data_IF_359214433280
#
_entry.id   IF_359214433280
#
_cell.length_a   1.000
_cell.length_b   1.000
_cell.length_c   1.000
_cell.angle_alpha   90.00
_cell.angle_beta   90.00
_cell.angle_gamma   90.00
#
_symmetry.space_group_name_H-M   'P 1'
#
loop_
_entity.id
_entity.type
_entity.pdbx_description
1 polymer ?
#
# COMPACT_ATOMS: atom_id res chain seq x y z
N UNK A 1 2.64 -3.61 9.09
CA UNK A 1 1.38 -4.46 8.91
C UNK A 1 0.83 -5.10 8.04
N UNK A 2 0.45 -6.02 8.26
CA UNK A 2 0.43 -7.34 7.04
C UNK A 2 -1.23 -6.92 6.87
N UNK A 3 -1.03 -6.99 5.00
CA UNK A 3 -2.10 -6.59 4.53
C UNK A 3 -3.14 -7.93 4.30
N UNK A 4 -3.86 -8.38 4.51
CA UNK A 4 -4.90 -9.71 3.92
C UNK A 4 -6.32 -9.55 4.14
N UNK A 5 -6.53 -8.61 3.48
CA UNK A 5 -8.13 -8.10 3.45
C UNK A 5 -8.20 -7.21 2.17
N UNK A 6 -9.46 -7.30 1.40
CA UNK A 6 -9.34 -5.84 0.44
C UNK A 6 -9.91 -4.13 1.41
N UNK A 7 -10.43 -4.63 2.90
CA UNK A 7 -11.03 -3.53 3.51
C UNK A 7 -9.35 -2.64 3.95
N UNK A 8 -8.45 -3.97 4.05
CA UNK A 8 -7.56 -3.67 4.59
C UNK A 8 -6.33 -2.65 4.17
N UNK A 9 -6.79 -2.64 3.07
CA UNK A 9 -5.71 -2.38 1.81
C UNK A 9 -6.43 -1.04 1.14
N UNK A 10 -7.85 -1.22 1.20
CA UNK A 10 -7.95 0.11 1.39
C UNK A 10 -8.23 1.28 2.46
N UNK A 11 -8.32 0.82 3.38
CA UNK A 11 -8.38 1.71 5.04
C UNK A 11 -6.55 2.25 4.53
N UNK A 12 -5.42 1.39 4.30
CA UNK A 12 -4.27 1.94 3.91
C UNK A 12 -4.16 2.68 2.96
N UNK A 13 -4.43 2.37 1.66
CA UNK A 13 -4.41 3.78 1.02
C UNK A 13 -5.21 4.95 1.18
N UNK A 14 -6.27 4.95 1.63
CA UNK A 14 -7.18 6.26 2.56
C UNK A 14 -6.27 6.97 3.15
N UNK A 15 -5.84 6.27 4.02
CA UNK A 15 -4.56 6.39 4.99
C UNK A 15 -3.29 7.29 4.09
N UNK A 16 -3.34 6.82 3.50
CA UNK A 16 -1.96 7.07 2.79
C UNK A 16 -2.10 8.34 1.97
N UNK A 17 -3.16 8.54 1.26
CA UNK A 17 -4.41 9.87 0.45
C UNK A 17 -4.14 10.76 1.49
N UNK A 18 -4.40 10.86 2.98
CA UNK A 18 -4.64 11.56 3.56
C UNK A 18 -3.39 12.05 4.26
N UNK A 19 -2.34 11.38 4.37
CA UNK A 19 -1.49 12.24 4.93
C UNK A 19 -0.66 12.69 4.06
N UNK A 20 -0.90 12.53 2.44
CA UNK A 20 -0.53 13.31 1.45
C UNK A 20 -1.34 14.63 1.49
N UNK A 21 -2.89 14.91 2.00
CA UNK A 21 -3.27 15.88 2.02
C UNK A 21 -3.80 16.17 0.96
N UNK A 22 -4.13 14.39 -0.11
CA UNK A 22 -5.26 14.61 -1.40
C UNK A 22 -6.26 14.39 -0.62
N UNK A 23 -7.25 15.27 -1.78
CA UNK A 23 -8.65 14.71 -1.64
C UNK A 23 -9.09 13.81 -2.78
N UNK A 24 -10.07 13.13 -2.34
CA UNK A 24 -10.08 11.82 -3.72
C UNK A 24 -10.34 12.17 -4.82
N UNK A 25 -10.93 13.70 -4.92
CA UNK A 25 -10.84 14.28 -6.37
C UNK A 25 -9.71 14.99 -6.54
N UNK A 26 -8.95 15.24 -6.27
CA UNK A 26 -7.65 15.87 -6.61
C UNK A 26 -6.95 14.18 -6.83
N UNK A 27 -6.88 13.09 -6.41
CA UNK A 27 -6.42 11.96 -6.25
C UNK A 27 -7.09 11.44 -7.73
N UNK A 28 -8.20 11.54 -7.93
CA UNK A 28 -8.83 10.88 -9.43
C UNK A 28 -8.28 12.03 -10.69
N UNK A 29 -8.20 13.19 -10.43
CA UNK A 29 -7.39 13.81 -11.95
C UNK A 29 -6.03 13.46 -12.03
N UNK A 30 -5.22 12.97 -10.72
CA UNK A 30 -3.81 12.37 -11.21
C UNK A 30 -3.40 11.53 -12.69
N UNK A 31 -4.92 10.78 -12.22
CA UNK A 31 -4.79 9.19 -12.83
C UNK A 31 -5.70 8.86 -13.76
N UNK A 32 -6.62 10.29 -14.07
CA UNK A 32 -7.16 10.59 -15.06
C UNK A 32 -8.76 9.13 -14.71
N UNK A 33 -9.34 9.38 -13.54
CA UNK A 33 -10.12 8.39 -13.32
C UNK A 33 -11.81 9.09 -12.66
N UNK A 34 -12.64 8.49 -12.53
CA UNK A 34 -13.92 9.18 -11.61
C UNK A 34 -13.50 9.05 -10.65
N UNK A 35 -14.14 10.48 -9.49
CA UNK A 35 -13.40 10.72 -8.15
C UNK A 35 -14.74 9.46 -7.23
N UNK A 36 -15.77 8.91 -7.90
CA UNK A 36 -16.54 8.01 -7.83
C UNK A 36 -16.07 6.57 -7.70
N UNK A 37 -15.00 6.10 -8.37
CA UNK A 37 -14.00 5.36 -8.50
C UNK A 37 -13.30 5.32 -7.28
N UNK A 38 -12.80 6.59 -7.12
CA UNK A 38 -10.96 6.52 -5.65
C UNK A 38 -12.64 6.23 -4.54
N UNK A 39 -13.88 6.99 -4.45
CA UNK A 39 -14.29 6.37 -3.11
C UNK A 39 -14.92 5.20 -3.19
N UNK A 40 -15.23 4.67 -4.32
CA UNK A 40 -15.70 3.43 -4.62
C UNK A 40 -14.61 2.30 -3.66
N UNK A 41 -13.50 2.66 -4.09
CA UNK A 41 -11.93 1.62 -3.70
C UNK A 41 -12.33 1.71 -1.96
N UNK A 42 -12.46 2.80 -1.78
CA UNK A 42 -12.07 3.40 -0.65
C UNK A 42 -13.19 2.65 0.70
N UNK A 43 -14.60 2.22 0.08
CA UNK A 43 -15.76 1.97 0.98
C UNK A 43 -15.87 0.41 0.53
N UNK A 44 -16.01 0.44 -0.75
CA UNK A 44 -16.24 -0.95 -1.54
C UNK A 44 -15.02 -1.37 -2.03
N UNK A 45 -13.97 -2.09 -1.73
CA UNK A 45 -12.81 -2.23 -2.24
C UNK A 45 -12.70 -3.81 -3.10
N UNK A 46 -14.02 -4.43 -2.28
CA UNK A 46 -14.14 -5.55 -2.83
C UNK A 46 -14.84 -5.96 -4.12
N UNK A 47 -15.01 -4.89 -4.77
CA UNK A 47 -15.37 -4.71 -6.67
C UNK A 47 -14.18 -4.17 -6.96
N UNK A 48 -13.06 -3.55 -6.57
CA UNK A 48 -12.28 -2.91 -7.64
C UNK A 48 -11.72 -3.96 -8.24
N UNK A 49 -10.91 -3.48 -9.03
CA UNK A 49 -10.42 -3.70 -10.56
C UNK A 49 -8.84 -3.68 -9.55
N UNK A 50 -8.19 -4.55 -10.05
CA UNK A 50 -6.58 -4.41 -9.53
C UNK A 50 -6.22 -3.24 -10.58
N UNK A 51 -6.40 -3.18 -11.78
CA UNK A 51 -6.09 -1.86 -12.62
C UNK A 51 -5.87 -0.33 -11.52
N UNK A 52 -7.52 -0.27 -11.27
CA UNK A 52 -7.50 0.73 -9.51
C UNK A 52 -6.76 0.65 -9.36
N UNK A 53 -6.41 -0.44 -8.65
CA UNK A 53 -5.61 -0.50 -7.45
C UNK A 53 -3.99 0.34 -7.82
N UNK A 54 -3.52 -0.15 -8.86
CA UNK A 54 -2.50 0.20 -9.51
C UNK A 54 -2.26 1.65 -9.48
N UNK A 55 -3.10 2.03 -10.64
CA UNK A 55 -3.31 3.32 -10.69
C UNK A 55 -3.49 4.48 -9.09
N UNK A 56 -4.07 3.99 -8.06
CA UNK A 56 -3.91 4.65 -6.86
C UNK A 56 -2.89 4.55 -5.94
N UNK A 57 -1.73 3.30 -6.30
CA UNK A 57 -0.68 3.14 -5.91
C UNK A 57 0.31 4.25 -6.38
N UNK A 58 0.08 4.62 -8.28
CA UNK A 58 1.06 5.30 -8.78
C UNK A 58 0.57 6.87 -8.32
N UNK A 59 -0.43 7.05 -7.87
CA UNK A 59 -1.31 8.58 -7.31
C UNK A 59 -0.45 8.93 -6.43
N UNK A 60 -0.40 7.61 -4.99
CA UNK A 60 -0.16 7.98 -3.95
C UNK A 60 1.57 7.80 -3.59
N UNK A 61 2.55 7.56 -4.79
CA UNK A 61 3.78 6.98 -4.88
C UNK A 61 4.43 5.89 -4.10
N UNK A 62 3.43 5.04 -3.88
CA UNK A 62 3.69 3.68 -3.06
C UNK A 62 3.76 2.48 -4.25
N UNK A 63 4.39 1.34 -3.85
CA UNK A 63 4.37 0.24 -4.61
C UNK A 63 3.88 -1.04 -3.45
N UNK A 64 3.49 -2.01 -4.31
CA UNK A 64 3.19 -3.31 -3.84
C UNK A 64 4.33 -4.14 -3.68
N UNK A 65 4.88 -4.86 -2.25
CA UNK A 65 5.22 -6.07 -2.49
C UNK A 65 4.23 -6.99 -1.91
N UNK A 66 4.58 -8.32 -2.42
CA UNK A 66 3.91 -9.60 -2.07
C UNK A 66 4.35 -10.57 -1.03
N UNK A 67 4.60 -10.77 -0.05
CA UNK A 67 5.31 -11.58 0.59
C UNK A 67 4.39 -12.67 1.50
N UNK A 68 5.49 -13.76 2.03
CA UNK A 68 4.97 -14.60 2.90
C UNK A 68 4.42 -14.18 4.16
N UNK A 69 3.28 -15.04 4.32
CA UNK A 69 2.90 -14.25 5.61
C UNK A 69 3.36 -14.72 7.16
N UNK A 70 3.96 -16.11 7.11
CA UNK A 70 4.73 -16.30 8.20
C UNK A 70 6.48 -16.68 8.19
N UNK A 71 6.71 -16.17 7.08
CA UNK A 71 8.44 -16.00 7.25
C UNK A 71 8.76 -15.57 8.09
N UNK A 72 9.32 -16.50 9.08
CA UNK A 72 10.56 -15.79 10.28
C UNK A 72 11.07 -14.56 9.64
N UNK A 73 10.94 -13.58 9.99
CA UNK A 73 11.86 -12.38 10.28
C UNK A 73 13.47 -12.85 10.04
N UNK A 74 13.79 -13.12 8.62
CA UNK A 74 15.53 -13.50 9.15
C UNK A 74 16.09 -12.18 9.27
N UNK A 75 16.85 -12.91 10.35
CA UNK A 75 17.40 -12.26 11.73
C UNK A 75 18.52 -11.40 10.54
N UNK A 76 18.13 -10.63 9.61
CA UNK A 76 19.18 -10.09 8.70
C UNK A 76 19.74 -8.45 9.29
N UNK A 77 20.07 -8.47 10.55
CA UNK A 77 21.01 -8.10 10.79
C UNK A 77 21.81 -8.82 11.85
N UNK A 78 22.94 -8.70 9.90
CA UNK A 78 24.32 -9.62 9.85
C UNK A 78 25.15 -8.59 10.56
N UNK A 79 25.24 -8.51 12.06
CA UNK A 79 26.16 -8.39 13.07
C UNK A 79 27.02 -9.62 13.19
N UNK A 80 27.45 -10.22 12.07
CA UNK A 80 28.62 -11.36 12.12
C UNK A 80 30.11 -10.22 11.99
N UNK A 81 29.66 -9.75 13.41
CA UNK A 81 30.82 -9.23 13.65
C UNK A 81 32.13 -9.64 15.00
N UNK A 82 32.44 -10.87 13.87
CA UNK A 82 34.07 -11.81 14.57
C UNK A 82 34.90 -11.26 14.93
N UNK A 83 34.72 -10.55 16.12
CA UNK A 83 35.87 -10.10 16.62
C UNK A 83 36.45 -11.20 17.61
N UNK A 84 37.09 -12.08 17.09
CA UNK A 84 38.29 -13.16 17.38
C UNK A 84 39.39 -11.78 17.44
N UNK A 85 39.39 -11.82 19.27
CA UNK A 85 41.21 -11.33 19.05
C UNK A 85 41.36 -12.06 20.41
N UNK A 86 41.94 -13.20 20.55
CA UNK A 86 42.92 -13.71 21.42
C UNK A 86 42.07 -14.20 22.82
#
# INVERSE_FOLDING_TARGET
>A
MKITSPEMLAHSLKNARKRRHLTQQATAEQIGIKQATVSGFEHHPERSRLETLFKLLSALELELHVTERDRPEDSTGSEARWDQEW
#
